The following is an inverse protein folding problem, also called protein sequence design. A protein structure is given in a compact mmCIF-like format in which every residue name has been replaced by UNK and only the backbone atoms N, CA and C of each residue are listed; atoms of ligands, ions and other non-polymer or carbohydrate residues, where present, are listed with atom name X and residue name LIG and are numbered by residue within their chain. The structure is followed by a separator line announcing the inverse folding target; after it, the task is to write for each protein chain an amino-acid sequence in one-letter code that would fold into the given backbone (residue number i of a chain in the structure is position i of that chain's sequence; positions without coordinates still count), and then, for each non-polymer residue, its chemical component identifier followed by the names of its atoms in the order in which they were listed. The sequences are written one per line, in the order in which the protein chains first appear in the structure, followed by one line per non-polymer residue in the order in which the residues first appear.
data_IF_508712523085
#
_entry.id   IF_508712523085
#
_cell.length_a   1.000
_cell.length_b   1.000
_cell.length_c   1.000
_cell.angle_alpha   90.00
_cell.angle_beta   90.00
_cell.angle_gamma   90.00
#
_symmetry.space_group_name_H-M   'P 1'
#
loop_
_entity.id
_entity.type
_entity.pdbx_description
1 polymer ?
#
# COMPACT_ATOMS: atom_id res chain seq x y z
N UNK A 1 11.58 -13.47 16.48
CA UNK A 1 10.05 -13.88 16.21
C UNK A 1 10.14 -14.09 14.52
N UNK A 2 9.25 -15.01 14.75
CA UNK A 2 8.88 -15.57 13.35
C UNK A 2 7.37 -15.78 12.65
N UNK A 3 7.54 -14.92 11.92
CA UNK A 3 5.85 -14.55 10.85
C UNK A 3 6.13 -13.27 10.49
N UNK A 4 4.58 -12.55 9.70
CA UNK A 4 4.90 -11.50 9.21
C UNK A 4 4.79 -10.01 10.24
N UNK A 5 5.21 -8.94 9.59
CA UNK A 5 5.01 -7.90 10.49
C UNK A 5 3.03 -7.75 10.92
N UNK A 6 2.16 -7.95 10.42
CA UNK A 6 1.32 -8.07 10.57
C UNK A 6 0.72 -8.68 11.82
N UNK A 7 1.49 -9.79 12.50
CA UNK A 7 1.59 -10.74 13.64
C UNK A 7 2.49 -10.36 14.61
N UNK A 8 3.54 -9.61 13.92
CA UNK A 8 4.15 -8.53 15.60
C UNK A 8 3.42 -7.74 16.39
N UNK A 9 2.71 -6.66 14.88
CA UNK A 9 1.66 -5.79 15.51
C UNK A 9 0.76 -6.17 16.44
N UNK A 10 0.14 -7.14 15.81
CA UNK A 10 -1.32 -7.67 16.56
C UNK A 10 -0.91 -8.46 17.54
N UNK A 11 0.06 -9.16 17.80
CA UNK A 11 0.77 -9.76 19.31
C UNK A 11 1.60 -8.20 20.34
N UNK A 12 1.52 -7.38 19.89
CA UNK A 12 2.08 -6.22 20.91
C UNK A 12 0.77 -5.19 21.44
N UNK A 13 -0.21 -5.37 20.08
CA UNK A 13 -1.46 -4.39 20.58
C UNK A 13 -2.14 -5.28 21.45
N UNK A 14 -2.54 -7.11 21.58
CA UNK A 14 -2.80 -8.26 22.44
C UNK A 14 -2.26 -7.89 23.78
N UNK A 15 -0.84 -7.47 23.74
CA UNK A 15 0.04 -7.48 25.43
C UNK A 15 -0.60 -6.13 25.87
N UNK A 16 -1.27 -5.11 25.17
CA UNK A 16 -1.62 -4.00 25.67
C UNK A 16 -0.72 -2.52 24.89
N UNK A 17 -0.02 -2.94 24.85
CA UNK A 17 0.78 -1.86 23.89
C UNK A 17 0.24 -0.77 23.10
N UNK A 18 0.32 0.26 23.72
CA UNK A 18 -0.28 1.24 22.64
C UNK A 18 0.46 1.86 21.70
N UNK A 19 -0.28 2.68 20.72
CA UNK A 19 0.40 3.71 19.75
C UNK A 19 -0.72 4.38 19.07
N UNK A 20 0.18 5.76 19.50
CA UNK A 20 -0.58 6.58 18.36
C UNK A 20 -0.98 6.59 16.81
N UNK A 21 0.32 6.38 16.28
CA UNK A 21 0.60 6.34 15.01
C UNK A 21 0.89 4.59 14.26
N UNK A 22 0.61 4.51 13.27
CA UNK A 22 1.27 3.28 12.75
C UNK A 22 1.57 3.44 11.11
N UNK A 23 2.66 3.59 10.71
CA UNK A 23 3.59 3.94 9.55
C UNK A 23 3.89 2.26 8.89
N UNK A 24 3.16 2.25 7.55
CA UNK A 24 3.74 1.26 6.72
C UNK A 24 4.05 1.49 5.39
N UNK A 25 4.84 0.64 4.91
CA UNK A 25 5.79 1.31 3.31
C UNK A 25 6.26 -0.96 3.07
N UNK A 26 5.56 -0.98 1.88
CA UNK A 26 5.92 -2.28 1.41
C UNK A 26 4.69 -2.60 0.55
N UNK A 27 4.84 -4.24 0.59
CA UNK A 27 4.10 -4.57 -0.83
C UNK A 27 2.99 -4.23 -0.16
N UNK A 28 1.83 -3.87 -1.38
CA UNK A 28 0.42 -3.76 -1.09
C UNK A 28 -0.54 -4.70 -0.27
N UNK A 29 -0.10 -5.80 -0.37
CA UNK A 29 -1.03 -6.80 0.61
C UNK A 29 -0.35 -6.79 2.09
N UNK A 30 0.55 -6.63 2.71
CA UNK A 30 1.34 -6.53 3.52
C UNK A 30 0.54 -5.16 4.14
N UNK A 31 0.69 -3.80 3.57
CA UNK A 31 0.40 -2.72 4.17
C UNK A 31 -1.51 -2.38 4.11
N UNK A 32 -2.18 -3.64 3.84
CA UNK A 32 -3.67 -4.10 3.47
C UNK A 32 -3.32 -4.73 5.10
N UNK A 33 -3.06 -5.57 5.26
CA UNK A 33 -2.84 -6.44 6.19
C UNK A 33 -2.90 -5.56 7.82
N UNK A 34 -1.87 -4.74 7.96
CA UNK A 34 -1.20 -3.76 9.39
C UNK A 34 -2.41 -2.88 8.79
N UNK A 35 -2.91 -2.40 7.76
CA UNK A 35 -4.62 -1.51 7.71
C UNK A 35 -5.49 -1.99 8.66
N UNK A 36 -5.62 -3.64 8.48
CA UNK A 36 -6.95 -4.31 8.66
C UNK A 36 -6.84 -5.02 10.83
N UNK A 37 -5.15 -5.02 10.57
CA UNK A 37 -4.50 -5.10 12.35
C UNK A 37 -5.09 -3.62 13.07
N UNK A 38 -5.40 -2.29 12.57
CA UNK A 38 -5.15 -1.23 13.69
C UNK A 38 -6.47 -1.12 13.27
N UNK A 39 -7.63 -1.08 12.48
CA UNK A 39 -8.96 -0.55 12.52
C UNK A 39 -9.28 -0.64 13.49
N UNK A 40 -9.68 -1.91 14.28
CA UNK A 40 -10.30 -2.27 15.34
C UNK A 40 -9.74 -1.45 16.51
N UNK A 41 -8.72 -1.27 16.25
CA UNK A 41 -7.93 -0.65 17.45
C UNK A 41 -7.95 1.01 17.34
N UNK A 42 -8.52 1.62 16.65
CA UNK A 42 -8.99 3.27 15.78
C UNK A 42 -7.27 3.72 16.06
N UNK A 43 -6.29 2.82 15.51
CA UNK A 43 -4.82 3.51 15.58
C UNK A 43 -4.71 4.17 14.07
N UNK A 44 -4.46 5.55 13.97
CA UNK A 44 -4.35 6.42 12.75
C UNK A 44 -2.81 5.47 11.99
N UNK A 45 -3.45 5.36 10.85
CA UNK A 45 -2.59 3.99 10.64
C UNK A 45 -2.47 4.94 8.81
N UNK A 46 -1.15 5.31 8.34
CA UNK A 46 -0.66 5.60 7.27
C UNK A 46 0.27 4.90 6.64
N UNK A 47 -0.02 4.46 5.15
CA UNK A 47 0.48 3.52 4.11
C UNK A 47 1.29 4.57 3.20
N UNK A 48 2.19 4.64 2.99
CA UNK A 48 3.17 5.42 2.00
C UNK A 48 2.85 3.42 0.34
N UNK A 49 1.76 4.48 -0.82
CA UNK A 49 1.63 3.42 -1.72
C UNK A 49 2.53 3.38 -2.48
N UNK A 50 2.47 2.77 -3.16
CA UNK A 50 3.53 1.93 -4.54
C UNK A 50 2.75 1.94 -5.76
N UNK A 51 1.72 2.48 -6.65
CA UNK A 51 1.16 2.10 -7.92
C UNK A 51 2.31 2.58 -8.25
N UNK A 52 2.04 2.30 -10.33
CA UNK A 52 2.23 2.68 -11.18
C UNK A 52 2.64 3.84 -11.64
N UNK A 53 3.75 4.37 -11.87
CA UNK A 53 4.20 5.65 -12.06
C UNK A 53 4.83 6.00 -13.82
N UNK A 54 4.50 6.89 -14.09
CA UNK A 54 5.23 7.11 -15.76
C UNK A 54 5.93 8.37 -15.17
N UNK A 55 5.19 9.48 -15.19
CA UNK A 55 5.58 11.06 -15.07
C UNK A 55 6.15 11.71 -13.57
N UNK A 56 5.12 10.82 -13.11
CA UNK A 56 5.90 11.77 -10.95
C UNK A 56 5.57 12.91 -10.49
N UNK A 57 5.05 13.75 -11.95
CA UNK A 57 4.33 15.05 -11.80
C UNK A 57 2.92 15.61 -11.46
N UNK A 58 2.22 14.26 -11.66
CA UNK A 58 0.62 14.63 -11.64
C UNK A 58 -0.01 15.00 -13.30
N UNK A 59 0.71 14.43 -14.84
CA UNK A 59 0.61 14.79 -15.47
C UNK A 59 -0.92 13.72 -15.95
N UNK A 60 -0.02 12.57 -15.92
CA UNK A 60 -0.63 11.23 -16.71
C UNK A 60 -1.64 10.33 -16.22
N UNK A 61 -1.64 10.22 -15.05
CA UNK A 61 -2.42 9.76 -13.64
C UNK A 61 -2.66 8.53 -13.63
N UNK A 62 -1.27 7.70 -13.89
CA UNK A 62 -0.45 6.27 -14.10
C UNK A 62 -0.68 6.26 -12.50
N UNK A 63 -0.81 6.63 -11.78
CA UNK A 63 -0.08 6.55 -10.50
C UNK A 63 -1.56 6.66 -9.83
N UNK A 64 -2.48 6.85 -10.61
CA UNK A 64 -3.82 6.90 -9.48
C UNK A 64 -4.39 5.71 -8.71
N UNK A 65 -5.07 6.35 -7.63
CA UNK A 65 -5.70 5.60 -6.64
C UNK A 65 -6.92 5.92 -5.92
N UNK A 66 -7.75 4.62 -5.24
CA UNK A 66 -9.05 5.43 -4.71
C UNK A 66 -9.02 5.67 -3.22
N UNK A 67 -9.15 6.64 -2.72
CA UNK A 67 -9.24 6.98 -1.28
C UNK A 67 -10.23 7.90 -0.82
N UNK A 68 -10.95 7.12 0.01
CA UNK A 68 -12.41 7.65 0.40
C UNK A 68 -13.54 7.68 -0.10
N UNK A 69 -13.41 6.89 -1.36
CA UNK A 69 -14.05 7.38 -2.76
C UNK A 69 -13.70 8.49 -3.67
N UNK A 70 -12.64 9.02 -3.39
CA UNK A 70 -11.89 10.04 -4.29
C UNK A 70 -10.67 9.72 -5.00
N UNK A 71 -10.56 10.13 -6.11
CA UNK A 71 -9.76 9.59 -7.19
C UNK A 71 -8.46 10.51 -6.52
N UNK A 72 -7.16 10.29 -6.20
CA UNK A 72 -6.08 10.85 -6.30
C UNK A 72 -4.46 10.41 -6.64
N UNK A 73 -4.06 11.31 -7.05
CA UNK A 73 -2.46 10.88 -7.52
C UNK A 73 -1.66 10.29 -6.56
N UNK A 74 -1.05 9.20 -6.39
CA UNK A 74 0.01 9.10 -5.51
C UNK A 74 1.59 9.97 -5.42
N UNK A 75 1.64 10.68 -6.59
CA UNK A 75 3.02 11.40 -6.64
C UNK A 75 2.70 12.81 -6.79
N UNK A 76 1.86 13.55 -6.60
CA UNK A 76 1.02 14.64 -5.93
C UNK A 76 0.51 14.96 -4.85
N UNK A 77 -0.30 13.68 -4.80
CA UNK A 77 -1.58 14.05 -3.47
C UNK A 77 -0.98 13.00 -2.02
N UNK A 78 -0.04 12.16 -2.34
CA UNK A 78 0.56 11.42 -1.53
C UNK A 78 2.16 11.69 -1.42
N UNK A 79 2.96 10.16 -1.50
CA UNK A 79 2.20 8.58 -1.57
C UNK A 79 1.57 8.55 -0.64
N UNK A 80 1.60 9.09 0.83
CA UNK A 80 1.43 8.43 1.64
C UNK A 80 -0.32 8.85 2.16
N UNK A 81 -1.19 7.95 2.37
CA UNK A 81 -2.78 8.00 3.11
C UNK A 81 -3.01 7.30 3.75
N UNK A 82 -4.41 7.79 4.17
CA UNK A 82 -4.88 7.04 5.55
C UNK A 82 -5.05 5.73 5.11
N UNK A 83 -4.54 4.95 5.74
CA UNK A 83 -5.10 3.12 5.38
C UNK A 83 -5.95 2.91 5.48
N UNK A 84 -7.10 3.80 6.27
CA UNK A 84 -8.44 3.33 6.43
C UNK A 84 -9.11 3.10 5.58
N UNK A 85 -8.66 4.11 4.31
CA UNK A 85 -9.55 5.00 3.45
C UNK A 85 -8.83 4.33 1.80
N UNK A 86 -7.99 3.48 1.92
CA UNK A 86 -7.59 3.41 0.75
C UNK A 86 -8.18 1.94 0.02
N UNK A 87 -8.41 2.13 -1.28
CA UNK A 87 -8.89 0.98 -1.77
C UNK A 87 -7.99 -0.08 -2.13
N UNK A 88 -7.80 -0.66 -1.42
CA UNK A 88 -6.45 -1.87 -1.45
C UNK A 88 -6.68 -3.14 -3.08
N UNK A 89 -8.07 -2.90 -3.12
CA UNK A 89 -8.15 -4.20 -4.20
C UNK A 89 -7.79 -3.30 -5.86
N UNK A 90 -8.21 -2.28 -5.53
CA UNK A 90 -8.26 -1.37 -6.83
C UNK A 90 -7.00 -1.03 -7.57
N UNK A 91 -6.06 -0.66 -6.23
CA UNK A 91 -4.36 -0.80 -6.30
C UNK A 91 -4.03 -1.95 -6.49
N UNK A 92 -4.24 -3.15 -5.73
CA UNK A 92 -3.61 -4.56 -6.58
C UNK A 92 -3.87 -4.71 -7.94
N UNK A 93 -5.28 -4.88 -8.31
CA UNK A 93 -5.55 -5.08 -9.65
C UNK A 93 -4.73 -4.21 -10.63
N UNK A 94 -4.45 -3.14 -10.42
CA UNK A 94 -3.80 -1.96 -11.17
C UNK A 94 -2.20 -2.54 -11.23
N UNK A 95 -1.46 -3.10 -10.29
CA UNK A 95 -0.43 -3.34 -10.49
C UNK A 95 0.02 -4.33 -11.37
N UNK A 96 -0.82 -5.07 -11.38
CA UNK A 96 -0.77 -6.04 -12.22
C UNK A 96 -1.23 -6.48 -13.80
N UNK A 97 -1.07 -5.27 -13.78
CA UNK A 97 -1.69 -4.58 -15.51
C UNK A 97 -0.40 -4.76 -16.63
N UNK A 98 0.65 -4.54 -16.10
CA UNK A 98 2.02 -4.80 -17.01
C UNK A 98 2.36 -6.31 -17.15
N UNK A 99 1.91 -7.41 -16.37
CA UNK A 99 2.90 -8.36 -16.04
C UNK A 99 3.19 -9.42 -17.21
N UNK A 100 2.54 -9.27 -17.94
CA UNK A 100 3.19 -9.91 -19.22
C UNK A 100 3.98 -9.60 -19.63
N UNK A 101 4.04 -8.31 -19.68
CA UNK A 101 5.34 -7.00 -20.83
C UNK A 101 6.57 -7.10 -19.58
N UNK A 102 6.19 -7.56 -18.67
CA UNK A 102 7.66 -7.42 -17.44
C UNK A 102 8.12 -9.01 -17.33
N UNK A 103 7.16 -9.75 -17.31
CA UNK A 103 7.95 -11.51 -17.83
C UNK A 103 8.28 -11.81 -18.74
N UNK A 104 7.95 -10.83 -19.62
CA UNK A 104 9.04 -11.15 -21.55
C UNK A 104 10.25 -10.45 -21.19
N UNK A 105 9.80 -9.01 -20.86
CA UNK A 105 11.42 -8.08 -20.36
C UNK A 105 12.50 -8.59 -19.41
N UNK A 106 11.86 -9.37 -17.97
CA UNK A 106 12.88 -10.22 -17.57
C UNK A 106 13.47 -11.17 -18.32
N UNK A 107 12.92 -11.65 -19.13
CA UNK A 107 13.62 -13.24 -19.84
C UNK A 107 14.52 -12.30 -20.97
N UNK A 108 14.25 -11.38 -21.57
CA UNK A 108 15.24 -10.94 -22.89
C UNK A 108 16.25 -10.36 -21.87
N UNK A 109 16.37 -9.84 -20.98
CA UNK A 109 17.52 -9.68 -19.75
C UNK A 109 18.26 -10.55 -19.93
N UNK A 110 18.39 -11.75 -19.71
CA UNK A 110 19.09 -12.69 -19.84
C UNK A 110 19.82 -13.97 -21.24
N UNK A 111 19.79 -12.96 -22.30
CA UNK A 111 20.10 -13.76 -24.02
C UNK A 111 20.87 -12.73 -24.04
#
# INVERSE_FOLDING_TARGET
IKGFTSDVLKKLLMEGRRFDLVMAAGPVPMMRAVAEVTRPYKIKTVVSLNPIMIDGTGMCGGCRVTVGGEIKFACVDGPEFDAHKVDFRQLMNRLRFYREEETKAAKLKFE
#
